data_IF_274473947976
#
_entry.id   IF_274473947976
#
_cell.length_a   1.000
_cell.length_b   1.000
_cell.length_c   1.000
_cell.angle_alpha   90.00
_cell.angle_beta   90.00
_cell.angle_gamma   90.00
#
_symmetry.space_group_name_H-M   'P 1'
#
loop_
_entity.id
_entity.type
_entity.pdbx_description
1 polymer ?
#
# COMPACT_ATOMS: atom_id res chain seq x y z
N UNK A 1 53.64 -14.66 -59.03
CA UNK A 1 54.02 -15.38 -59.05
C UNK A 1 53.82 -14.88 -57.08
N UNK A 2 53.22 -15.54 -55.96
CA UNK A 2 53.48 -15.76 -54.66
C UNK A 2 53.08 -14.12 -54.27
N UNK A 3 52.76 -14.05 -52.91
CA UNK A 3 51.91 -15.66 -51.87
C UNK A 3 50.89 -14.12 -50.90
N UNK A 4 49.08 -14.89 -50.68
CA UNK A 4 48.92 -14.57 -49.30
C UNK A 4 49.64 -15.22 -48.14
N UNK A 5 49.10 -14.39 -47.37
CA UNK A 5 49.44 -14.60 -46.11
C UNK A 5 48.70 -13.89 -45.14
N UNK A 6 47.68 -15.07 -44.91
CA UNK A 6 46.62 -14.74 -43.59
C UNK A 6 47.38 -15.45 -42.35
N UNK A 7 47.06 -14.94 -41.17
CA UNK A 7 47.63 -15.06 -39.79
C UNK A 7 48.24 -14.56 -39.62
N UNK A 8 47.65 -13.46 -38.22
CA UNK A 8 47.85 -13.89 -37.25
C UNK A 8 46.86 -13.11 -36.03
N UNK A 9 45.54 -13.78 -35.89
CA UNK A 9 44.74 -14.25 -35.01
C UNK A 9 45.28 -13.58 -33.16
N UNK A 10 44.02 -12.81 -32.73
CA UNK A 10 44.20 -13.16 -31.08
C UNK A 10 44.59 -12.08 -30.42
N UNK A 11 44.39 -10.92 -30.16
CA UNK A 11 44.76 -9.91 -29.55
C UNK A 11 44.39 -8.78 -29.47
N UNK A 12 43.04 -8.56 -29.30
CA UNK A 12 42.15 -7.39 -28.90
C UNK A 12 40.58 -8.28 -28.16
N UNK A 13 40.80 -9.02 -26.96
CA UNK A 13 39.99 -9.39 -26.29
C UNK A 13 40.23 -8.43 -24.58
N UNK A 14 39.50 -8.28 -24.15
CA UNK A 14 39.78 -7.42 -22.62
C UNK A 14 40.48 -5.62 -23.05
N UNK A 15 39.33 -5.01 -22.95
CA UNK A 15 39.50 -3.71 -21.97
C UNK A 15 38.04 -3.21 -22.19
N UNK A 16 36.88 -3.42 -22.12
CA UNK A 16 35.96 -2.06 -22.05
C UNK A 16 34.59 -3.43 -21.39
N UNK A 17 34.71 -4.32 -20.46
CA UNK A 17 33.61 -4.88 -19.25
C UNK A 17 33.88 -4.65 -17.97
N UNK A 18 34.14 -3.06 -17.77
CA UNK A 18 33.68 -2.95 -16.24
C UNK A 18 32.93 -1.36 -15.97
N UNK A 19 31.91 -1.31 -17.02
CA UNK A 19 30.85 -0.78 -16.23
C UNK A 19 30.01 -1.13 -15.21
N UNK A 20 30.20 -1.72 -14.16
CA UNK A 20 29.39 -2.27 -12.97
C UNK A 20 27.96 -1.44 -12.81
N UNK A 21 26.70 -2.05 -13.56
CA UNK A 21 25.71 -1.42 -13.18
C UNK A 21 25.16 -1.29 -11.84
N UNK A 22 25.77 -0.97 -11.18
CA UNK A 22 25.40 -0.32 -9.61
C UNK A 22 24.16 0.43 -9.50
N UNK A 23 22.90 0.64 -10.71
CA UNK A 23 22.02 1.22 -10.72
C UNK A 23 21.04 0.23 -9.21
N UNK A 24 21.23 0.44 -8.04
CA UNK A 24 20.66 -0.40 -6.92
C UNK A 24 19.08 0.60 -7.58
N UNK A 25 18.27 -0.55 -7.53
CA UNK A 25 17.08 -0.34 -7.52
C UNK A 25 16.44 0.44 -5.78
N UNK A 26 16.73 1.55 -5.36
CA UNK A 26 16.51 2.24 -4.26
C UNK A 26 14.93 2.52 -4.70
N UNK A 27 13.52 1.80 -4.36
CA UNK A 27 12.56 2.23 -4.34
C UNK A 27 12.06 3.51 -3.78
N UNK A 28 11.42 4.25 -4.96
CA UNK A 28 11.51 5.89 -4.42
C UNK A 28 10.72 6.17 -3.26
N UNK A 29 11.00 6.41 -2.46
CA UNK A 29 9.74 7.18 -1.11
C UNK A 29 8.85 8.16 -1.95
N UNK A 30 7.83 7.26 -1.19
CA UNK A 30 6.35 8.60 -1.68
C UNK A 30 6.72 9.97 -1.95
N UNK A 31 6.35 10.75 -2.71
CA UNK A 31 6.36 12.22 -1.86
C UNK A 31 5.24 12.66 -1.32
N UNK A 32 5.59 13.52 -0.08
CA UNK A 32 4.51 14.29 0.74
C UNK A 32 3.06 14.24 0.08
N UNK A 33 1.48 13.86 0.27
CA UNK A 33 0.73 14.48 -0.33
C UNK A 33 0.21 13.32 -1.74
N UNK A 34 1.25 13.01 -1.70
CA UNK A 34 0.85 12.16 -3.00
C UNK A 34 0.15 10.61 -2.66
N UNK A 35 -1.10 10.11 -3.41
CA UNK A 35 -1.82 9.25 -3.16
C UNK A 35 -1.15 7.62 -3.73
N UNK A 36 -0.87 6.81 -2.61
CA UNK A 36 0.26 5.57 -3.24
C UNK A 36 -0.83 4.53 -2.54
N UNK A 37 -0.49 3.18 -3.12
CA UNK A 37 -0.65 1.43 -2.74
C UNK A 37 0.22 1.51 -1.26
N UNK A 38 -0.38 1.58 0.11
CA UNK A 38 -0.57 1.65 1.37
C UNK A 38 0.98 0.46 1.64
N UNK A 39 0.48 -0.66 1.37
CA UNK A 39 1.86 -1.52 0.45
C UNK A 39 2.34 -2.36 -0.30
N UNK A 40 3.35 -3.41 -1.07
CA UNK A 40 3.84 -3.92 -1.86
C UNK A 40 2.06 -4.93 -2.54
N UNK A 41 2.55 -5.45 -3.54
CA UNK A 41 1.16 -6.23 -4.35
C UNK A 41 1.71 -7.80 -3.23
N UNK A 42 0.68 -8.58 -3.35
CA UNK A 42 1.21 -9.64 -2.19
C UNK A 42 1.46 -9.40 -0.88
N UNK A 43 1.36 -8.42 0.10
CA UNK A 43 1.55 -7.97 1.32
C UNK A 43 0.57 -7.03 2.30
N UNK A 44 -0.72 -7.12 0.95
CA UNK A 44 -2.04 -6.99 1.68
C UNK A 44 -3.13 -7.92 2.14
N UNK A 45 -2.86 -8.61 3.03
CA UNK A 45 -3.90 -9.60 3.53
C UNK A 45 -5.08 -8.97 4.05
N UNK A 46 -6.50 -9.19 3.65
CA UNK A 46 -7.74 -9.45 3.95
C UNK A 46 -8.68 -9.72 4.61
N UNK A 47 -9.55 -9.65 5.49
CA UNK A 47 -10.40 -10.19 6.28
C UNK A 47 -11.40 -9.59 5.98
N UNK A 48 -12.37 -9.72 5.05
CA UNK A 48 -13.77 -8.95 5.11
C UNK A 48 -14.98 -9.51 5.29
N UNK A 49 -15.86 -9.42 5.98
CA UNK A 49 -17.55 -9.60 6.26
C UNK A 49 -17.95 -9.77 4.73
N UNK A 50 -18.64 -10.58 5.00
CA UNK A 50 -19.86 -11.13 3.37
C UNK A 50 -20.58 -9.62 3.70
N UNK A 51 -21.04 -9.02 4.16
CA UNK A 51 -21.62 -7.57 4.10
C UNK A 51 -20.88 -6.43 3.84
N UNK A 52 -19.85 -6.70 3.54
CA UNK A 52 -18.93 -5.61 3.46
C UNK A 52 -18.05 -5.54 1.97
N UNK A 53 -17.79 -4.75 1.61
CA UNK A 53 -17.07 -4.22 0.36
C UNK A 53 -16.20 -3.37 0.00
N UNK A 54 -14.72 -3.84 -0.08
CA UNK A 54 -13.65 -2.72 0.13
C UNK A 54 -13.58 -2.05 -0.92
N UNK A 55 -13.83 -0.89 -1.70
CA UNK A 55 -13.92 0.23 -2.60
C UNK A 55 -12.78 1.17 -2.45
N UNK A 56 -12.05 1.29 -1.56
CA UNK A 56 -10.90 1.97 -1.34
C UNK A 56 -9.65 1.61 -0.57
N UNK A 57 -8.23 1.12 -0.67
CA UNK A 57 -8.00 1.01 0.04
C UNK A 57 -6.45 2.05 -0.06
N UNK A 58 -6.08 3.16 0.07
CA UNK A 58 -5.12 4.04 -0.05
C UNK A 58 -3.93 4.66 1.22
N UNK A 59 -3.07 5.24 0.31
CA UNK A 59 -2.30 5.53 1.77
C UNK A 59 -1.84 7.18 1.14
N UNK A 60 -1.16 8.16 1.92
CA UNK A 60 -1.03 9.53 2.13
C UNK A 60 0.15 9.64 3.34
N UNK A 61 1.42 10.19 3.00
CA UNK A 61 2.03 10.52 3.58
C UNK A 61 2.06 12.07 3.81
N UNK A 62 1.38 12.82 5.15
CA UNK A 62 1.00 13.88 4.86
C UNK A 62 1.89 14.88 7.01
N UNK A 63 2.81 15.85 6.45
CA UNK A 63 3.50 16.51 7.91
C UNK A 63 1.85 16.98 8.69
N UNK A 64 1.94 16.21 9.87
CA UNK A 64 1.40 17.07 10.83
C UNK A 64 1.82 17.35 12.14
N UNK A 65 1.68 18.76 12.66
CA UNK A 65 2.68 18.48 13.95
C UNK A 65 4.34 18.65 13.85
N UNK A 66 4.46 18.71 12.47
CA UNK A 66 5.77 18.51 12.09
C UNK A 66 6.68 16.79 11.67
N UNK A 67 5.66 16.35 12.32
CA UNK A 67 5.95 14.89 11.78
C UNK A 67 4.80 14.57 10.61
N UNK A 68 6.21 13.25 9.80
CA UNK A 68 5.41 12.55 8.77
C UNK A 68 4.55 11.46 9.37
N UNK A 69 2.96 11.67 8.93
CA UNK A 69 2.25 11.02 9.44
C UNK A 69 1.83 10.16 7.92
N UNK A 70 1.62 8.00 8.30
CA UNK A 70 0.32 7.71 7.12
C UNK A 70 -0.93 7.97 7.59
N UNK A 71 -1.81 8.57 6.51
CA UNK A 71 -3.09 8.85 6.26
C UNK A 71 -3.70 7.52 5.91
N UNK A 72 -3.99 6.14 6.05
CA UNK A 72 -4.72 5.18 5.13
C UNK A 72 -6.53 5.40 5.20
N UNK A 73 -6.46 5.73 4.19
CA UNK A 73 -8.35 5.78 3.28
C UNK A 73 -8.95 4.28 3.38
N UNK A 74 -9.95 4.11 4.06
CA UNK A 74 -10.57 2.93 3.99
C UNK A 74 -11.65 3.11 2.97
N UNK A 75 -12.28 2.70 2.32
CA UNK A 75 -13.67 3.06 1.29
C UNK A 75 -14.21 1.62 2.06
N UNK A 76 -15.73 1.75 2.56
CA UNK A 76 -16.35 0.41 2.91
C UNK A 76 -18.00 0.61 1.96
N UNK A 77 -18.43 -0.10 1.40
CA UNK A 77 -19.61 -0.16 1.01
C UNK A 77 -20.51 -1.64 1.81
N UNK A 78 -21.64 -1.21 2.03
CA UNK A 78 -22.02 -2.29 2.44
C UNK A 78 -23.25 -3.14 1.02
N UNK A 79 -22.89 -4.41 1.16
CA UNK A 79 -23.51 -4.79 -0.11
C UNK A 79 -24.79 -6.02 0.64
N UNK A 80 -25.12 -6.06 1.66
CA UNK A 80 -26.05 -6.84 2.28
C UNK A 80 -27.83 -5.86 2.66
N UNK A 81 -28.69 -6.77 2.40
CA UNK A 81 -30.05 -6.19 2.77
C UNK A 81 -30.79 -5.40 3.65
N UNK A 82 -29.48 -5.10 4.90
CA UNK A 82 -30.13 -4.65 6.13
C UNK A 82 -28.61 -3.00 6.13
N UNK A 83 -29.31 -2.13 7.35
CA UNK A 83 -28.30 -1.09 7.41
C UNK A 83 -26.95 -1.85 8.42
N UNK A 84 -25.97 -1.29 8.25
CA UNK A 84 -24.54 -2.05 8.97
C UNK A 84 -23.66 -0.72 10.21
N UNK A 85 -23.11 -1.40 10.23
CA UNK A 85 -22.21 -0.81 11.20
C UNK A 85 -20.72 -1.82 11.28
N UNK A 86 -19.92 -1.05 10.69
CA UNK A 86 -18.65 -2.00 10.11
C UNK A 86 -17.14 -1.48 11.07
N UNK A 87 -16.28 -2.72 11.85
CA UNK A 87 -15.44 -2.56 12.29
C UNK A 87 -14.15 -2.69 11.61
N UNK A 88 -13.21 -0.95 11.52
CA UNK A 88 -12.36 -1.49 10.67
C UNK A 88 -10.90 -1.53 11.30
N UNK A 89 -9.74 -2.21 10.77
CA UNK A 89 -8.96 -2.80 11.91
C UNK A 89 -7.46 -2.80 10.65
N UNK A 90 -6.47 -1.97 11.14
CA UNK A 90 -5.57 -2.15 9.97
C UNK A 90 -4.32 -2.37 11.09
N UNK A 91 -3.75 -3.89 11.14
CA UNK A 91 -2.62 -4.07 11.43
C UNK A 91 -1.20 -4.02 10.68
N UNK A 92 -0.06 -3.42 11.30
CA UNK A 92 0.78 -3.28 10.81
C UNK A 92 2.15 -4.41 11.09
N UNK A 93 2.70 -4.27 9.86
CA UNK A 93 4.02 -5.33 10.51
C UNK A 93 5.46 -4.84 11.44
N UNK A 94 5.00 -3.49 12.06
CA UNK A 94 6.11 -2.65 12.61
C UNK A 94 5.44 -2.62 14.16
N UNK A 95 4.16 -3.80 14.36
CA UNK A 95 3.45 -3.87 15.33
C UNK A 95 2.31 -2.74 15.81
N UNK A 96 2.63 -1.78 15.04
CA UNK A 96 1.46 -0.51 15.02
C UNK A 96 0.39 -1.04 14.62
N UNK A 97 -1.31 -0.58 15.11
CA UNK A 97 -2.61 -1.00 14.95
C UNK A 97 -3.66 0.20 14.66
N UNK A 98 -4.22 0.54 13.84
CA UNK A 98 -4.68 1.74 13.81
C UNK A 98 -6.46 0.80 13.46
N UNK A 99 -7.44 1.90 13.47
CA UNK A 99 -8.88 1.25 13.55
C UNK A 99 -10.10 2.30 14.09
N UNK A 100 -11.22 1.86 13.65
CA UNK A 100 -12.26 2.42 14.12
C UNK A 100 -13.70 2.11 13.78
N UNK A 101 -14.99 2.85 14.20
CA UNK A 101 -16.13 2.26 13.51
C UNK A 101 -16.58 2.78 12.16
N UNK A 102 -17.35 2.36 11.26
CA UNK A 102 -17.70 3.03 10.06
C UNK A 102 -19.53 2.87 10.17
N UNK A 103 -20.36 3.31 9.82
CA UNK A 103 -19.38 5.11 10.49
C UNK A 103 -19.07 5.63 12.14
N UNK A 104 -18.26 6.30 12.52
CA UNK A 104 -17.48 6.68 13.53
C UNK A 104 -18.86 7.36 14.43
N UNK A 105 -19.68 7.94 14.20
CA UNK A 105 -20.74 8.09 15.07
C UNK A 105 -22.00 7.96 14.57
N UNK A 106 -22.88 7.46 14.85
CA UNK A 106 -24.40 6.53 15.15
C UNK A 106 -25.20 8.07 14.40
N UNK A 107 -25.44 9.01 15.25
CA UNK A 107 -26.30 10.16 14.78
C UNK A 107 -26.98 10.19 13.04
N UNK A 108 -26.16 10.15 12.08
CA UNK A 108 -26.15 10.02 10.96
C UNK A 108 -26.86 8.55 10.55
N UNK A 109 -27.22 7.27 11.09
CA UNK A 109 -27.35 6.39 11.29
C UNK A 109 -26.30 5.14 10.65
N UNK A 110 -26.76 3.91 10.56
CA UNK A 110 -25.83 2.74 9.92
C UNK A 110 -25.93 2.88 8.06
N UNK A 111 -24.58 2.36 7.88
CA UNK A 111 -24.48 2.54 6.77
C UNK A 111 -25.50 2.05 5.88
N UNK A 112 -26.42 2.51 5.24
CA UNK A 112 -27.48 1.54 4.18
C UNK A 112 -27.12 1.09 3.16
N UNK A 113 -28.02 -0.28 2.91
CA UNK A 113 -27.77 -0.90 1.32
C UNK A 113 -27.31 -0.40 0.58
N UNK A 114 -26.31 -0.73 0.10
CA UNK A 114 -25.40 -0.08 -1.19
C UNK A 114 -24.49 1.21 -1.24
N UNK A 115 -24.56 1.97 0.43
CA UNK A 115 -23.98 2.74 0.50
C UNK A 115 -23.02 2.59 0.94
N UNK A 116 -22.00 3.25 -0.34
CA UNK A 116 -20.45 3.21 0.88
C UNK A 116 -20.35 4.34 1.58
N UNK A 117 -19.03 4.47 2.25
CA UNK A 117 -18.48 5.49 3.17
C UNK A 117 -17.24 5.44 3.33
N UNK A 118 -16.09 6.56 3.35
CA UNK A 118 -14.84 6.43 3.54
C UNK A 118 -14.33 7.01 4.81
N UNK A 119 -13.58 6.22 5.43
CA UNK A 119 -12.98 7.39 6.64
C UNK A 119 -11.27 6.82 6.24
N UNK A 120 -10.38 7.64 7.24
CA UNK A 120 -8.79 8.31 7.13
C UNK A 120 -8.83 7.80 8.76
N UNK A 121 -7.58 6.97 8.50
CA UNK A 121 -7.24 6.45 9.78
C UNK A 121 -5.31 7.32 10.06
N UNK A 122 -5.07 8.27 10.63
CA UNK A 122 -3.73 8.43 10.62
C UNK A 122 -2.96 7.36 11.68
N UNK A 123 -1.80 7.12 11.24
CA UNK A 123 -0.56 6.50 11.98
C UNK A 123 0.67 7.55 12.31
N UNK A 124 1.07 8.02 13.14
CA UNK A 124 1.77 8.59 13.67
C UNK A 124 3.48 7.90 13.89
N UNK A 125 4.92 8.33 13.40
CA UNK A 125 6.01 7.79 13.87
C UNK A 125 6.26 6.96 12.55
N UNK A 126 5.69 7.03 11.33
CA UNK A 126 6.16 6.31 10.25
C UNK A 126 7.27 7.32 9.01
N UNK A 127 8.34 6.65 8.78
CA UNK A 127 9.14 7.53 8.51
C UNK A 127 9.07 6.82 7.21
N UNK A 128 8.73 5.65 6.81
CA UNK A 128 8.39 4.76 5.45
C UNK A 128 7.33 4.14 5.25
N UNK A 129 6.97 3.07 4.34
CA UNK A 129 5.87 2.52 3.75
C UNK A 129 6.15 1.34 4.61
N UNK A 130 4.75 0.78 5.48
CA UNK A 130 4.50 -0.89 5.87
C UNK A 130 5.08 -1.75 4.76
N UNK A 131 5.66 -2.69 5.51
CA UNK A 131 6.04 -4.03 4.67
C UNK A 131 4.98 -4.63 4.62
N UNK A 132 3.84 -4.84 5.53
CA UNK A 132 2.50 -5.58 5.45
C UNK A 132 1.85 -5.12 5.83
N UNK A 133 0.49 -4.92 5.55
CA UNK A 133 -0.60 -4.68 6.00
C UNK A 133 -1.46 -5.77 6.22
N UNK A 134 -2.57 -6.18 7.73
CA UNK A 134 -3.75 -6.66 7.64
C UNK A 134 -4.81 -5.99 7.81
N UNK A 135 -5.61 -6.11 7.28
CA UNK A 135 -6.73 -5.10 6.82
C UNK A 135 -8.05 -5.98 7.20
N UNK A 136 -8.41 -5.67 8.42
CA UNK A 136 -9.98 -6.32 8.76
C UNK A 136 -10.89 -5.90 8.81
N UNK A 137 -12.07 -6.14 8.13
CA UNK A 137 -13.04 -5.34 8.00
C UNK A 137 -14.71 -6.02 8.46
N UNK A 138 -15.03 -6.15 9.88
CA UNK A 138 -15.99 -7.10 10.64
C UNK A 138 -17.59 -6.08 10.42
N UNK A 139 -18.45 -6.85 10.78
CA UNK A 139 -19.87 -6.43 10.64
C UNK A 139 -19.99 -6.45 12.41
N UNK A 140 -20.92 -5.25 12.72
CA UNK A 140 -20.97 -5.05 14.67
C UNK A 140 -22.38 -6.05 15.11
N UNK A 141 -22.99 -6.20 14.30
CA UNK A 141 -24.31 -6.58 14.04
C UNK A 141 -24.51 -8.34 14.62
N UNK A 142 -23.15 -8.83 14.32
CA UNK A 142 -23.46 -10.38 15.26
C UNK A 142 -23.09 -10.47 16.70
#
# INVERSE_FOLDING_TARGET
MEKAKHISTLGWLFLIIAGMTLAGCAGSQPKPGEVFPCVADGKLDKEIASEAELTDFSCVFKKFEGSDVVHFTVGVKNVSDQPQRFRVNIFLDNGKAVGGLIPRKLNNGLVAPGQGQSFTYPVTGMTTKPKGITLIIRTMSQ
#
